data_IF_654769236348
#
_entry.id   IF_654769236348
#
_cell.length_a   1.000
_cell.length_b   1.000
_cell.length_c   1.000
_cell.angle_alpha   90.00
_cell.angle_beta   90.00
_cell.angle_gamma   90.00
#
_symmetry.space_group_name_H-M   'P 1'
#
loop_
_entity.id
_entity.type
_entity.pdbx_description
1 polymer ?
#
# COMPACT_ATOMS: atom_id res chain seq x y z
N UNK A 1 -4.48 -25.75 2.10
CA UNK A 1 -6.25 -26.06 1.94
C UNK A 1 -6.96 -24.52 1.11
N UNK A 2 -8.04 -25.12 0.13
CA UNK A 2 -8.90 -23.98 -0.68
C UNK A 2 -9.53 -23.15 0.75
N UNK A 3 -9.73 -21.60 0.24
CA UNK A 3 -10.45 -20.46 1.06
C UNK A 3 -11.59 -20.53 0.35
N UNK A 4 -13.18 -20.52 0.95
CA UNK A 4 -14.18 -20.28 0.35
C UNK A 4 -14.56 -18.66 0.09
N UNK A 5 -15.33 -18.83 -0.73
CA UNK A 5 -15.31 -17.67 -1.08
C UNK A 5 -16.54 -17.18 -2.11
N UNK A 6 -17.15 -15.83 -2.36
CA UNK A 6 -18.12 -15.82 -3.56
C UNK A 6 -17.82 -14.51 -4.68
N UNK A 7 -18.25 -14.76 -5.10
CA UNK A 7 -18.23 -12.90 -6.30
C UNK A 7 -20.07 -12.52 -5.71
N UNK A 8 -20.57 -11.34 -6.37
CA UNK A 8 -21.75 -10.71 -6.05
C UNK A 8 -21.54 -9.24 -6.71
N UNK A 9 -23.10 -8.68 -7.27
CA UNK A 9 -22.92 -7.70 -7.97
C UNK A 9 -24.58 -7.38 -7.29
N UNK A 10 -25.08 -5.92 -7.92
CA UNK A 10 -26.31 -5.42 -7.92
C UNK A 10 -27.26 -6.99 -8.29
N UNK A 11 -26.89 -7.71 -8.64
CA UNK A 11 -27.61 -9.23 -8.94
C UNK A 11 -28.24 -9.62 -7.68
N UNK A 12 -27.30 -9.60 -6.64
CA UNK A 12 -27.70 -10.45 -5.34
C UNK A 12 -28.52 -9.47 -4.79
N UNK A 13 -28.29 -8.17 -4.69
CA UNK A 13 -29.22 -7.28 -4.14
C UNK A 13 -29.03 -6.55 -2.35
N UNK A 14 -29.74 -6.95 -1.34
CA UNK A 14 -29.52 -7.19 -0.22
C UNK A 14 -28.91 -8.21 0.52
N UNK A 15 -27.29 -8.05 1.07
CA UNK A 15 -26.56 -8.89 1.34
C UNK A 15 -26.29 -8.98 2.72
N UNK A 16 -26.67 -10.02 4.10
CA UNK A 16 -26.44 -10.04 5.06
C UNK A 16 -24.98 -10.92 5.31
N UNK A 17 -23.81 -9.62 5.15
CA UNK A 17 -22.53 -10.53 5.05
C UNK A 17 -22.42 -10.77 6.34
N UNK A 18 -23.06 -11.07 7.22
CA UNK A 18 -22.81 -11.54 8.70
C UNK A 18 -23.25 -13.01 8.56
N UNK A 19 -24.49 -13.23 8.51
CA UNK A 19 -24.92 -14.80 7.99
C UNK A 19 -23.52 -15.40 6.88
N UNK A 20 -23.44 -14.81 5.85
CA UNK A 20 -22.26 -14.93 4.75
C UNK A 20 -21.11 -15.41 5.52
N UNK A 21 -20.85 -15.05 6.92
CA UNK A 21 -19.21 -14.81 7.36
C UNK A 21 -19.48 -15.72 7.90
N UNK A 22 -20.79 -16.43 8.94
CA UNK A 22 -20.96 -17.64 9.61
C UNK A 22 -20.92 -18.56 8.98
N UNK A 23 -21.58 -18.73 7.73
CA UNK A 23 -21.74 -19.68 6.68
C UNK A 23 -20.39 -20.30 5.87
N UNK A 24 -18.44 -19.34 6.96
CA UNK A 24 -17.93 -20.25 6.42
C UNK A 24 -17.56 -19.25 5.18
N UNK A 25 -17.76 -18.69 4.52
CA UNK A 25 -17.40 -17.69 3.42
C UNK A 25 -16.39 -17.10 4.22
N UNK A 26 -15.34 -16.95 3.64
CA UNK A 26 -13.80 -15.90 4.21
C UNK A 26 -13.62 -14.86 3.22
N UNK A 27 -13.92 -14.95 1.91
CA UNK A 27 -13.98 -13.50 1.04
C UNK A 27 -14.88 -13.26 0.15
N UNK A 28 -15.12 -11.97 -0.21
CA UNK A 28 -16.17 -11.67 -1.33
C UNK A 28 -15.53 -10.82 -2.41
N UNK A 29 -15.78 -10.97 -3.45
CA UNK A 29 -14.99 -10.30 -4.69
C UNK A 29 -16.83 -9.60 -5.41
N UNK A 30 -16.08 -7.61 -5.51
CA UNK A 30 -17.52 -7.11 -5.26
C UNK A 30 -17.62 -6.92 -6.60
N UNK A 31 -18.41 -6.57 -7.44
CA UNK A 31 -18.16 -5.96 -8.79
C UNK A 31 -18.28 -4.42 -8.33
N UNK A 32 -17.06 -3.16 -9.19
CA UNK A 32 -16.71 -2.11 -8.57
C UNK A 32 -17.83 -1.49 -9.44
N UNK A 33 -17.77 -1.95 -11.03
CA UNK A 33 -18.72 -0.86 -11.97
C UNK A 33 -18.28 -2.03 -13.23
N UNK A 34 -18.58 -1.64 -14.62
CA UNK A 34 -18.42 -1.72 -15.23
C UNK A 34 -18.48 -0.66 -16.92
N UNK A 35 -17.63 -0.88 -18.01
CA UNK A 35 -17.59 -0.15 -19.05
C UNK A 35 -16.46 1.16 -18.19
N UNK A 36 -16.85 2.27 -19.41
CA UNK A 36 -16.07 3.25 -19.10
C UNK A 36 -16.46 4.91 -18.37
N UNK A 37 -16.93 4.86 -17.83
CA UNK A 37 -18.07 6.05 -17.31
C UNK A 37 -18.34 5.84 -15.82
N UNK A 38 -18.25 6.80 -14.40
CA UNK A 38 -18.13 6.93 -13.06
C UNK A 38 -19.80 6.47 -12.70
N UNK A 39 -20.59 7.09 -13.81
CA UNK A 39 -22.06 6.52 -13.51
C UNK A 39 -22.36 5.07 -13.67
N UNK A 40 -21.55 4.36 -14.28
CA UNK A 40 -21.51 2.72 -14.37
C UNK A 40 -20.76 2.31 -13.05
N UNK A 41 -20.47 2.69 -11.95
CA UNK A 41 -20.20 2.26 -11.07
C UNK A 41 -21.46 1.24 -10.55
N UNK A 42 -21.14 -0.05 -9.85
CA UNK A 42 -22.50 -0.97 -9.42
C UNK A 42 -22.88 -0.03 -8.19
N UNK A 43 -24.45 -0.42 -8.42
CA UNK A 43 -25.36 0.75 -7.07
C UNK A 43 -24.81 0.13 -6.38
N UNK A 44 -24.54 -1.11 -5.73
CA UNK A 44 -24.51 -2.06 -4.61
C UNK A 44 -22.96 -1.77 -4.38
N UNK A 45 -22.21 -1.47 -4.73
CA UNK A 45 -20.56 -1.52 -4.40
C UNK A 45 -20.19 -1.12 -3.61
N UNK A 46 -20.67 0.11 -2.52
CA UNK A 46 -20.38 0.98 -1.51
C UNK A 46 -21.29 0.48 -0.29
N UNK A 47 -22.20 -0.42 -0.63
CA UNK A 47 -23.05 -0.79 0.58
C UNK A 47 -22.00 -2.12 0.55
N UNK A 48 -22.05 -2.94 -0.15
CA UNK A 48 -21.41 -3.71 -0.12
C UNK A 48 -20.00 -4.05 0.21
N UNK A 49 -19.33 -3.09 -0.04
CA UNK A 49 -17.71 -3.30 0.62
C UNK A 49 -17.95 -3.00 1.95
N UNK A 50 -18.60 -1.55 2.20
CA UNK A 50 -18.95 -1.28 3.78
C UNK A 50 -19.36 -2.62 4.84
N UNK A 51 -20.49 -3.35 4.09
CA UNK A 51 -20.82 -4.64 5.01
C UNK A 51 -19.89 -5.73 4.98
N UNK A 52 -19.41 -6.14 3.85
CA UNK A 52 -18.53 -7.11 4.21
C UNK A 52 -17.35 -6.76 4.72
N UNK A 53 -16.28 -5.43 4.73
CA UNK A 53 -15.52 -5.33 5.48
C UNK A 53 -16.10 -5.33 7.10
N UNK A 54 -16.98 -4.73 7.63
CA UNK A 54 -17.76 -4.63 8.82
C UNK A 54 -18.34 -6.15 9.26
N UNK A 55 -18.43 -6.94 8.28
CA UNK A 55 -18.17 -8.69 8.73
C UNK A 55 -17.18 -9.49 9.10
N UNK A 56 -15.86 -9.02 8.56
CA UNK A 56 -14.72 -9.87 8.79
C UNK A 56 -14.50 -10.23 7.15
N UNK A 57 -14.91 -10.34 6.47
CA UNK A 57 -14.59 -10.74 5.43
C UNK A 57 -13.41 -10.34 4.56
N UNK A 58 -12.74 -11.09 3.79
CA UNK A 58 -11.53 -10.18 3.04
C UNK A 58 -12.10 -9.73 1.57
N UNK A 59 -11.84 -8.71 1.15
CA UNK A 59 -12.34 -8.15 0.14
C UNK A 59 -12.01 -7.97 -1.36
N UNK A 60 -12.11 -8.40 -2.38
CA UNK A 60 -11.59 -7.72 -4.20
C UNK A 60 -12.79 -6.88 -4.57
N UNK A 61 -11.96 -6.66 -5.70
CA UNK A 61 -13.40 -6.14 -6.93
C UNK A 61 -12.93 -7.09 -7.93
N UNK A 62 -13.91 -6.25 -8.71
CA UNK A 62 -13.57 -6.92 -10.55
C UNK A 62 -14.15 -5.89 -10.85
N UNK A 63 -14.26 -5.44 -12.17
CA UNK A 63 -14.68 -4.71 -13.32
C UNK A 63 -15.30 -5.19 -14.76
N UNK A 64 -16.41 -5.32 -15.44
CA UNK A 64 -16.82 -5.68 -16.65
C UNK A 64 -17.06 -4.54 -17.22
N UNK A 65 -15.81 -5.49 -18.33
CA UNK A 65 -15.91 -4.84 -19.49
C UNK A 65 -16.57 -5.10 -20.87
N UNK A 66 -16.43 -3.72 -21.19
CA UNK A 66 -17.01 -3.39 -22.64
C UNK A 66 -16.14 -2.80 -23.72
N UNK A 67 -14.65 -3.18 -23.47
CA UNK A 67 -13.99 -1.98 -23.93
C UNK A 67 -13.98 -2.91 -25.87
N UNK A 68 -13.97 -1.74 -26.37
CA UNK A 68 -13.48 -2.14 -27.88
C UNK A 68 -12.26 -2.19 -27.93
N UNK A 69 -11.47 -1.50 -26.89
CA UNK A 69 -9.98 -1.28 -27.56
C UNK A 69 -8.82 -1.28 -26.37
N UNK A 70 -7.77 -1.40 -26.34
CA UNK A 70 -6.66 -1.17 -25.68
C UNK A 70 -6.80 0.04 -24.71
N UNK A 71 -7.42 0.83 -25.73
CA UNK A 71 -7.21 2.97 -24.89
C UNK A 71 -8.41 2.33 -24.25
N UNK A 72 -9.49 2.13 -24.44
CA UNK A 72 -10.68 2.12 -23.54
C UNK A 72 -10.52 0.82 -22.48
N UNK A 73 -9.80 -0.17 -22.73
CA UNK A 73 -9.77 -0.92 -21.45
C UNK A 73 -8.56 -0.41 -20.59
N UNK A 74 -7.61 0.36 -20.66
CA UNK A 74 -7.22 2.04 -20.18
C UNK A 74 -7.99 2.73 -19.35
N UNK A 75 -8.95 2.90 -20.11
CA UNK A 75 -9.80 4.17 -19.17
C UNK A 75 -11.34 3.18 -18.42
N UNK A 76 -11.00 2.14 -18.68
CA UNK A 76 -11.84 1.34 -17.90
C UNK A 76 -11.24 1.37 -16.31
N UNK A 77 -10.03 1.19 -16.63
CA UNK A 77 -8.98 0.78 -15.20
C UNK A 77 -9.13 2.16 -14.41
N UNK A 78 -8.87 3.29 -15.54
CA UNK A 78 -8.70 4.56 -14.66
C UNK A 78 -10.39 5.16 -13.71
N UNK A 79 -11.23 4.71 -14.43
CA UNK A 79 -12.62 4.88 -14.21
C UNK A 79 -12.56 3.66 -12.84
N UNK A 80 -12.35 2.76 -12.72
CA UNK A 80 -12.00 2.02 -11.44
C UNK A 80 -11.25 2.40 -10.67
N UNK A 81 -10.48 2.86 -10.71
CA UNK A 81 -9.12 3.62 -10.23
C UNK A 81 -10.05 4.32 -8.90
N UNK A 82 -10.62 5.44 -10.11
CA UNK A 82 -11.13 6.57 -9.27
C UNK A 82 -12.66 5.79 -8.85
N UNK A 83 -12.97 4.77 -8.60
CA UNK A 83 -14.16 3.86 -7.63
C UNK A 83 -13.77 3.54 -6.47
N UNK A 84 -12.26 2.54 -6.94
CA UNK A 84 -11.84 1.98 -5.66
C UNK A 84 -10.90 2.80 -4.38
N UNK A 85 -10.70 4.39 -4.93
CA UNK A 85 -9.96 5.42 -4.03
C UNK A 85 -10.54 5.59 -2.98
N UNK A 86 -9.14 5.82 -1.77
CA UNK A 86 -9.73 5.68 -0.48
C UNK A 86 -10.10 3.84 0.24
N UNK A 87 -10.21 2.94 -0.24
CA UNK A 87 -10.51 2.16 -0.02
C UNK A 87 -9.04 1.17 0.22
N UNK A 88 -9.44 -0.39 0.98
CA UNK A 88 -8.28 -0.93 1.03
C UNK A 88 -9.00 -2.37 0.39
N UNK A 89 -8.38 -3.34 -0.25
CA UNK A 89 -8.55 -4.98 -0.71
C UNK A 89 -7.90 -5.97 -0.62
N UNK A 90 -8.19 -6.92 0.02
CA UNK A 90 -7.76 -7.96 0.39
C UNK A 90 -7.35 -9.07 -0.67
N UNK A 91 -7.56 -8.86 -1.86
CA UNK A 91 -7.90 -9.62 -3.19
C UNK A 91 -7.32 -8.97 -4.37
N UNK A 92 -6.72 -9.43 -5.53
CA UNK A 92 -6.59 -8.71 -6.96
C UNK A 92 -7.83 -7.94 -7.24
N UNK A 93 -7.78 -6.71 -7.77
CA UNK A 93 -8.56 -5.97 -8.59
C UNK A 93 -8.69 -6.70 -9.94
N UNK A 94 -9.90 -7.10 -10.28
CA UNK A 94 -9.99 -8.31 -11.81
C UNK A 94 -10.36 -7.46 -13.10
N UNK A 95 -10.08 -7.34 -13.60
CA UNK A 95 -10.53 -7.74 -15.14
C UNK A 95 -11.59 -8.55 -15.92
N UNK A 96 -12.87 -8.60 -16.05
CA UNK A 96 -13.74 -9.55 -16.18
C UNK A 96 -13.82 -9.32 -17.43
N UNK A 97 -13.33 -10.58 -18.48
CA UNK A 97 -13.30 -10.33 -19.56
C UNK A 97 -14.27 -11.94 -20.57
N UNK A 98 -15.51 -11.11 -20.50
CA UNK A 98 -16.36 -12.25 -20.85
C UNK A 98 -17.19 -12.13 -22.48
N UNK A 99 -17.36 -10.95 -23.15
CA UNK A 99 -17.74 -10.21 -24.03
C UNK A 99 -17.64 -11.12 -25.14
N UNK A 100 -19.12 -11.68 -25.94
CA UNK A 100 -18.57 -12.36 -27.26
C UNK A 100 -17.50 -11.74 -28.28
N UNK A 101 -18.40 -10.59 -28.09
CA UNK A 101 -17.30 -9.25 -29.33
C UNK A 101 -15.83 -9.48 -28.94
N UNK A 102 -15.37 -9.27 -27.59
CA UNK A 102 -14.25 -9.18 -27.83
C UNK A 102 -13.89 -10.63 -27.89
N UNK A 103 -14.24 -11.85 -27.29
CA UNK A 103 -13.13 -12.84 -27.95
C UNK A 103 -13.32 -13.53 -29.29
N UNK A 104 -14.40 -12.96 -30.13
CA UNK A 104 -14.30 -13.23 -31.57
C UNK A 104 -13.05 -12.29 -32.32
N UNK A 105 -12.38 -10.92 -31.71
CA UNK A 105 -11.36 -10.58 -32.22
C UNK A 105 -10.46 -11.27 -32.33
N UNK A 106 -10.14 -12.66 -31.20
CA UNK A 106 -8.95 -13.38 -31.12
C UNK A 106 -8.07 -13.30 -30.18
N UNK A 107 -7.20 -13.77 -30.06
CA UNK A 107 -6.26 -14.00 -28.95
C UNK A 107 -5.20 -12.67 -28.43
N UNK A 108 -4.72 -12.04 -29.72
CA UNK A 108 -3.97 -10.74 -29.96
C UNK A 108 -4.78 -9.96 -29.44
N UNK A 109 -5.87 -9.58 -29.45
CA UNK A 109 -7.13 -8.83 -29.14
C UNK A 109 -7.34 -8.79 -27.68
N UNK A 110 -7.66 -9.76 -27.22
CA UNK A 110 -7.81 -10.12 -25.70
C UNK A 110 -6.82 -9.98 -25.10
N UNK A 111 -5.48 -10.48 -25.19
CA UNK A 111 -4.15 -10.03 -24.77
C UNK A 111 -4.00 -8.59 -24.54
N UNK A 112 -4.27 -7.67 -25.58
CA UNK A 112 -4.06 -7.10 -25.52
C UNK A 112 -5.05 -5.57 -24.59
N UNK A 113 -6.23 -6.04 -24.08
CA UNK A 113 -7.35 -5.64 -22.96
C UNK A 113 -6.82 -6.07 -21.66
N UNK A 114 -6.42 -7.09 -21.22
CA UNK A 114 -5.83 -7.19 -20.02
C UNK A 114 -4.63 -6.79 -19.66
N UNK A 115 -3.70 -6.75 -20.87
CA UNK A 115 -2.50 -5.75 -20.27
C UNK A 115 -2.88 -4.44 -20.23
N UNK A 116 -3.74 -3.61 -21.08
CA UNK A 116 -3.98 -2.68 -20.97
C UNK A 116 -4.53 -1.90 -19.75
N UNK A 117 -5.74 -2.71 -19.27
CA UNK A 117 -6.56 -2.77 -17.79
C UNK A 117 -5.30 -3.02 -16.88
N UNK A 118 -4.84 -4.23 -16.37
CA UNK A 118 -3.70 -4.65 -15.63
C UNK A 118 -2.56 -3.91 -15.49
N UNK A 119 -1.91 -3.76 -16.57
CA UNK A 119 -0.82 -2.67 -16.28
C UNK A 119 -1.27 -1.18 -15.68
N UNK A 120 -2.69 -0.38 -15.91
CA UNK A 120 -2.58 0.85 -15.62
C UNK A 120 -3.47 0.68 -13.99
N UNK A 121 -4.46 -0.09 -14.03
CA UNK A 121 -4.56 -0.86 -12.47
C UNK A 121 -2.86 -0.79 -11.79
N UNK A 122 -1.69 -1.77 -11.92
CA UNK A 122 -0.73 -1.91 -11.26
C UNK A 122 0.17 -0.35 -11.31
N UNK A 123 0.61 0.48 -12.14
CA UNK A 123 0.48 1.79 -12.22
C UNK A 123 -0.60 2.81 -11.23
N UNK A 124 -1.62 2.32 -10.49
CA UNK A 124 -1.66 2.93 -9.69
C UNK A 124 -1.81 2.10 -8.49
N UNK A 125 -0.82 1.37 -8.21
CA UNK A 125 -0.46 0.55 -6.95
C UNK A 125 -1.23 -0.09 -6.32
N UNK A 126 -2.23 -1.11 -7.72
CA UNK A 126 -3.04 -1.70 -7.20
C UNK A 126 -2.62 -3.44 -7.69
N UNK A 127 -2.82 -4.28 -6.84
CA UNK A 127 -2.53 -6.14 -7.26
C UNK A 127 -3.35 -6.56 -8.58
N UNK A 128 -3.32 -6.14 -9.72
CA UNK A 128 -4.03 -6.91 -10.78
C UNK A 128 -4.37 -8.28 -11.28
N UNK A 129 -5.41 -8.88 -11.31
CA UNK A 129 -5.92 -9.71 -12.69
C UNK A 129 -6.65 -9.88 -13.33
N UNK A 130 -6.84 -11.12 -13.94
CA UNK A 130 -8.54 -10.98 -14.87
C UNK A 130 -8.84 -11.63 -14.68
N UNK A 131 -10.63 -11.96 -14.61
CA UNK A 131 -11.04 -12.97 -14.64
C UNK A 131 -11.66 -13.45 -16.14
N UNK A 132 -11.92 -15.35 -16.70
CA UNK A 132 -12.56 -15.43 -18.07
C UNK A 132 -12.56 -17.05 -18.06
N UNK A 133 -13.46 -16.70 -18.63
CA UNK A 133 -13.79 -19.16 -18.50
C UNK A 133 -12.63 -19.85 -19.11
N UNK A 134 -12.54 -20.59 -18.21
CA UNK A 134 -11.44 -21.79 -19.15
C UNK A 134 -11.35 -21.76 -20.45
N UNK A 135 -12.55 -22.22 -20.82
CA UNK A 135 -12.75 -22.02 -22.30
C UNK A 135 -12.08 -21.16 -23.15
N UNK A 136 -12.09 -19.97 -22.66
CA UNK A 136 -11.95 -18.34 -23.01
C UNK A 136 -10.52 -18.18 -23.37
N UNK A 137 -10.16 -18.43 -21.64
CA UNK A 137 -8.73 -18.81 -21.19
C UNK A 137 -7.46 -19.41 -22.12
N UNK A 138 -8.19 -20.39 -22.86
CA UNK A 138 -7.44 -21.24 -23.60
C UNK A 138 -7.24 -21.12 -24.92
N UNK A 139 -8.25 -20.81 -25.30
CA UNK A 139 -8.76 -19.85 -26.70
C UNK A 139 -7.88 -18.72 -26.80
N UNK A 140 -8.15 -17.94 -26.31
CA UNK A 140 -7.95 -16.57 -26.46
C UNK A 140 -7.08 -15.46 -25.58
N UNK A 141 -6.44 -16.42 -24.51
CA UNK A 141 -5.63 -15.56 -23.73
C UNK A 141 -4.51 -16.62 -23.47
N UNK A 142 -3.07 -15.56 -24.37
CA UNK A 142 -1.72 -15.91 -24.32
C UNK A 142 -1.09 -16.62 -23.30
N UNK A 143 -0.31 -17.52 -23.14
CA UNK A 143 0.08 -18.81 -22.03
C UNK A 143 1.30 -17.26 -20.96
N UNK A 144 1.78 -16.40 -21.62
CA UNK A 144 2.39 -15.64 -20.82
C UNK A 144 1.51 -14.42 -19.93
N UNK A 145 0.36 -13.90 -20.61
CA UNK A 145 -0.68 -13.24 -19.85
C UNK A 145 -0.97 -13.72 -18.82
N UNK A 146 -1.55 -15.07 -19.01
CA UNK A 146 -2.10 -16.20 -17.90
C UNK A 146 -1.03 -16.50 -16.44
N UNK A 147 0.11 -16.00 -17.02
CA UNK A 147 1.17 -16.35 -15.99
C UNK A 147 1.66 -14.92 -15.38
N UNK A 148 1.62 -13.60 -15.99
CA UNK A 148 1.68 -12.78 -15.79
C UNK A 148 1.24 -12.19 -14.49
N UNK A 149 -0.04 -11.91 -14.79
CA UNK A 149 -0.93 -11.54 -14.11
C UNK A 149 -1.69 -12.45 -12.87
N UNK A 150 -2.33 -11.92 -11.86
CA UNK A 150 -3.65 -12.73 -10.52
C UNK A 150 -4.52 -13.44 -11.61
N UNK A 151 -4.88 -14.99 -12.21
CA UNK A 151 -6.00 -15.18 -12.58
C UNK A 151 -6.88 -15.57 -11.67
N UNK A 152 -7.97 -15.34 -12.17
CA UNK A 152 -9.14 -16.19 -11.67
C UNK A 152 -9.85 -17.09 -12.75
N UNK A 153 -10.51 -18.01 -13.06
CA UNK A 153 -10.43 -18.91 -13.72
C UNK A 153 -12.26 -19.33 -13.30
N UNK A 154 -12.73 -19.13 -14.62
CA UNK A 154 -14.05 -19.76 -14.34
C UNK A 154 -14.52 -21.32 -15.09
N UNK A 155 -14.62 -22.01 -14.15
CA UNK A 155 -15.22 -23.77 -14.97
C UNK A 155 -16.12 -24.49 -13.58
N UNK A 156 -17.83 -24.27 -14.10
CA UNK A 156 -18.33 -25.02 -13.06
C UNK A 156 -18.48 -26.62 -13.37
N UNK A 157 -17.55 -27.18 -12.53
CA UNK A 157 -17.28 -28.33 -12.48
C UNK A 157 -17.02 -28.81 -11.45
N UNK A 158 -16.68 -29.99 -10.71
CA UNK A 158 -16.67 -30.63 -9.61
C UNK A 158 -14.99 -30.48 -9.07
N UNK A 159 -14.22 -30.49 -9.95
CA UNK A 159 -12.70 -29.69 -9.68
C UNK A 159 -12.62 -29.07 -11.46
N UNK A 160 -11.65 -28.14 -11.05
CA UNK A 160 -10.68 -27.18 -12.02
C UNK A 160 -9.81 -28.00 -12.72
N UNK A 161 -9.88 -28.03 -14.06
CA UNK A 161 -9.26 -28.79 -15.33
C UNK A 161 -7.84 -27.92 -15.42
N UNK A 162 -7.93 -26.78 -15.13
CA UNK A 162 -6.85 -25.78 -15.80
C UNK A 162 -5.31 -26.00 -14.76
N UNK A 163 -4.55 -26.71 -15.86
CA UNK A 163 -3.16 -27.32 -15.63
C UNK A 163 -2.00 -26.20 -15.29
N UNK A 164 -2.67 -24.80 -15.52
CA UNK A 164 -1.70 -23.39 -15.29
C UNK A 164 -2.00 -22.51 -13.88
N UNK A 165 -0.95 -21.67 -13.53
CA UNK A 165 -1.28 -21.18 -12.39
C UNK A 165 -2.28 -20.03 -12.72
N UNK A 166 -3.30 -20.52 -11.54
CA UNK A 166 -4.21 -19.59 -10.86
C UNK A 166 -4.77 -19.37 -9.56
N UNK A 167 -4.99 -18.21 -9.18
CA UNK A 167 -5.41 -17.89 -7.86
C UNK A 167 -6.68 -18.60 -7.31
N UNK A 168 -7.77 -18.30 -7.99
CA UNK A 168 -9.18 -18.16 -8.05
C UNK A 168 -9.82 -19.37 -9.04
N UNK A 169 -10.64 -19.84 -8.46
CA UNK A 169 -11.63 -20.75 -9.51
C UNK A 169 -12.76 -20.54 -8.97
N UNK A 170 -13.94 -20.08 -9.69
CA UNK A 170 -15.06 -20.06 -9.68
C UNK A 170 -15.90 -21.24 -9.97
N UNK A 171 -16.71 -21.95 -9.63
CA UNK A 171 -16.73 -23.10 -9.56
C UNK A 171 -17.98 -23.68 -9.88
N UNK A 172 -19.25 -22.80 -9.57
CA UNK A 172 -20.13 -22.79 -9.62
C UNK A 172 -21.25 -21.88 -9.69
N UNK A 173 -22.10 -21.55 -10.56
CA UNK A 173 -22.84 -19.82 -10.40
C UNK A 173 -24.41 -19.91 -10.10
N UNK A 174 -24.31 -21.59 -9.18
CA UNK A 174 -25.48 -21.59 -8.58
C UNK A 174 -25.58 -21.96 -7.00
N UNK A 175 -24.84 -21.52 -6.19
CA UNK A 175 -24.57 -21.75 -5.09
C UNK A 175 -25.77 -21.19 -4.65
N UNK A 176 -26.20 -21.50 -3.15
CA UNK A 176 -26.43 -21.07 -2.17
C UNK A 176 -26.20 -20.77 -0.91
N UNK A 177 -26.32 -19.37 -0.66
CA UNK A 177 -25.34 -18.92 0.69
C UNK A 177 -25.91 -18.27 1.61
N UNK A 178 -26.38 -18.73 2.98
CA UNK A 178 -26.67 -18.09 3.73
C UNK A 178 -26.82 -16.31 3.88
N UNK A 179 -28.12 -15.32 4.17
CA UNK A 179 -27.52 -14.22 3.62
C UNK A 179 -27.44 -13.40 2.79
N UNK A 180 -27.84 -14.68 1.22
CA UNK A 180 -27.54 -13.95 -0.06
C UNK A 180 -29.17 -14.57 -0.84
N UNK A 181 -30.32 -13.93 -1.19
CA UNK A 181 -31.08 -14.33 -1.91
C UNK A 181 -31.11 -15.12 -3.09
N UNK A 182 -31.63 -16.12 -3.39
CA UNK A 182 -31.17 -16.46 -4.78
C UNK A 182 -30.20 -17.14 -4.89
N UNK A 183 -29.60 -17.47 -6.03
CA UNK A 183 -28.55 -17.84 -6.94
C UNK A 183 -27.17 -16.70 -6.41
N UNK A 184 -25.92 -17.46 -5.93
CA UNK A 184 -24.40 -17.01 -5.61
C UNK A 184 -23.47 -17.43 -6.50
N UNK A 185 -22.60 -17.09 -7.42
CA UNK A 185 -21.26 -17.31 -7.66
C UNK A 185 -20.29 -17.92 -6.55
N UNK A 186 -19.90 -19.58 -6.84
CA UNK A 186 -19.34 -19.17 -5.74
C UNK A 186 -17.70 -19.85 -6.29
N UNK A 187 -16.71 -19.31 -4.85
CA UNK A 187 -15.35 -19.49 -5.32
C UNK A 187 -14.11 -20.34 -4.49
N UNK A 188 -13.28 -20.37 -5.10
CA UNK A 188 -12.24 -21.27 -3.97
C UNK A 188 -11.10 -19.99 -4.04
N UNK A 189 -10.74 -19.44 -3.23
CA UNK A 189 -9.03 -19.11 -3.91
C UNK A 189 -7.79 -20.47 -2.81
N UNK A 190 -6.43 -20.21 -3.71
CA UNK A 190 -5.56 -21.05 -3.65
C UNK A 190 -4.45 -20.31 -3.33
N UNK A 191 -4.27 -19.05 -3.37
CA UNK A 191 -3.24 -17.81 -2.99
C UNK A 191 -3.63 -17.71 -1.88
N UNK A 192 -2.54 -17.20 -0.73
CA UNK A 192 -2.90 -16.02 0.05
C UNK A 192 -2.57 -15.01 -0.28
N UNK A 193 -3.57 -13.94 -0.98
CA UNK A 193 -3.80 -12.91 -1.42
C UNK A 193 -3.26 -11.55 -0.24
N UNK A 194 -4.60 -12.26 0.50
CA UNK A 194 -4.32 -11.05 2.15
C UNK A 194 -3.15 -10.83 2.57
N UNK A 195 -2.00 -12.05 2.79
CA UNK A 195 -1.14 -11.75 3.02
C UNK A 195 0.18 -10.99 1.90
N UNK A 196 -0.32 -11.68 0.53
CA UNK A 196 0.70 -10.73 -0.55
C UNK A 196 0.27 -9.65 -0.42
N UNK A 197 -1.03 -9.39 -0.52
CA UNK A 197 -1.24 -7.62 -0.85
C UNK A 197 -0.45 -6.84 -0.21
N UNK A 198 -0.97 -7.43 1.50
CA UNK A 198 -0.92 -6.04 2.76
C UNK A 198 1.04 -6.38 2.67
N UNK A 199 1.44 -7.36 2.55
CA UNK A 199 3.49 -7.35 2.61
C UNK A 199 3.84 -6.97 1.42
N UNK A 200 3.11 -6.71 0.03
CA UNK A 200 4.07 -6.04 -1.03
C UNK A 200 3.15 -4.37 -0.94
N UNK A 201 2.30 -4.19 0.05
CA UNK A 201 2.09 -2.68 -0.21
C UNK A 201 0.80 -2.30 -1.19
N UNK A 202 0.58 -3.47 -1.56
CA UNK A 202 -0.85 -3.15 -3.29
C UNK A 202 -2.36 -2.80 -2.32
N UNK A 203 -3.06 -2.42 -3.34
CA UNK A 203 -4.28 -2.36 -3.12
C UNK A 203 -4.69 -1.16 -1.98
N UNK A 204 -4.22 -0.33 -1.93
CA UNK A 204 -4.34 0.93 -0.86
C UNK A 204 -4.26 0.61 0.73
N UNK A 205 -3.31 -0.08 0.56
CA UNK A 205 -2.42 -0.48 1.84
C UNK A 205 -1.28 0.32 1.95
N UNK A 206 -0.85 1.15 0.74
CA UNK A 206 0.34 1.69 0.53
C UNK A 206 1.70 0.67 0.33
N UNK A 207 2.30 1.08 -0.08
CA UNK A 207 3.91 0.49 0.27
C UNK A 207 4.37 0.51 1.19
N UNK A 208 3.53 -0.79 2.20
CA UNK A 208 4.11 -1.07 3.41
C UNK A 208 5.38 -0.77 3.20
N UNK A 209 6.17 -0.18 4.25
CA UNK A 209 6.94 -0.31 5.34
C UNK A 209 6.54 -1.62 5.19
N UNK A 210 7.21 -2.69 4.55
CA UNK A 210 7.60 -3.97 5.74
C UNK A 210 7.74 -3.51 6.60
N UNK A 211 7.91 -4.75 7.55
CA UNK A 211 8.37 -4.33 9.53
C UNK A 211 9.95 -4.49 8.64
N UNK A 212 10.71 -3.37 8.00
CA UNK A 212 11.96 -3.24 8.74
C UNK A 212 11.40 -3.11 10.42
N UNK A 213 12.33 -3.39 11.28
CA UNK A 213 12.17 -3.40 12.49
C UNK A 213 11.61 -1.97 12.63
N UNK A 214 10.42 -1.86 13.55
CA UNK A 214 10.33 -0.58 13.76
C UNK A 214 11.04 0.68 14.05
N UNK A 215 11.40 1.41 12.72
CA UNK A 215 12.11 2.21 12.38
C UNK A 215 12.16 2.79 14.08
N UNK A 216 13.70 2.55 14.54
CA UNK A 216 13.96 3.24 15.86
C UNK A 216 13.45 4.32 16.53
N UNK A 217 12.80 4.34 17.32
CA UNK A 217 12.47 6.20 17.97
C UNK A 217 13.82 6.67 18.02
N UNK A 218 13.66 8.18 18.15
CA UNK A 218 14.92 8.92 18.48
C UNK A 218 15.76 8.85 19.69
N UNK A 219 14.82 8.60 20.83
CA UNK A 219 15.16 7.88 22.37
C UNK A 219 15.87 6.92 22.05
N UNK A 220 15.68 5.69 21.16
CA UNK A 220 16.27 4.92 21.07
C UNK A 220 17.29 4.68 20.49
N UNK A 221 17.18 5.12 19.30
CA UNK A 221 18.45 5.47 18.31
C UNK A 221 19.64 6.45 19.39
N UNK A 222 19.24 7.04 20.02
CA UNK A 222 20.41 8.40 21.50
C UNK A 222 20.47 7.14 21.71
N UNK A 223 19.95 6.34 22.67
CA UNK A 223 20.66 5.17 23.99
C UNK A 223 21.94 4.21 23.13
N UNK A 224 21.52 3.76 21.67
CA UNK A 224 22.42 3.13 20.90
C UNK A 224 23.49 4.00 20.58
N UNK A 225 23.65 4.73 20.24
CA UNK A 225 24.59 6.00 19.51
C UNK A 225 25.40 6.05 21.17
N UNK A 226 25.06 6.54 22.27
CA UNK A 226 25.59 6.73 23.58
C UNK A 226 26.20 5.10 23.88
N UNK A 227 25.67 3.73 23.65
CA UNK A 227 25.63 2.87 24.03
C UNK A 227 27.20 2.32 22.47
N UNK A 228 27.44 2.97 21.70
CA UNK A 228 28.22 3.03 20.66
C UNK A 228 27.94 2.05 19.51
N UNK A 229 26.87 1.98 19.27
CA UNK A 229 26.39 0.92 18.26
C UNK A 229 26.57 1.46 16.77
N UNK A 230 26.69 3.41 16.92
CA UNK A 230 26.20 4.17 15.41
C UNK A 230 27.61 4.89 15.07
N UNK A 231 28.95 4.25 15.78
CA UNK A 231 30.49 5.11 15.55
C UNK A 231 30.15 6.58 16.38
N UNK A 232 31.51 7.13 15.34
CA UNK A 232 31.24 8.68 16.19
C UNK A 232 31.74 9.00 14.95
N UNK A 233 32.02 10.80 15.78
CA UNK A 233 31.85 11.98 14.23
C UNK A 233 31.22 11.88 13.17
N UNK A 234 31.91 11.47 12.10
CA UNK A 234 31.56 11.30 10.71
C UNK A 234 30.62 10.12 10.12
N UNK A 235 31.09 8.94 10.78
CA UNK A 235 30.71 7.89 10.61
C UNK A 235 28.99 7.57 11.11
N UNK A 236 28.85 8.03 12.14
CA UNK A 236 27.97 8.00 12.63
C UNK A 236 26.91 9.00 11.75
N UNK A 237 27.20 10.24 11.16
CA UNK A 237 26.30 10.79 10.16
C UNK A 237 26.13 10.19 9.14
N UNK A 238 26.68 9.37 8.50
CA UNK A 238 26.64 8.90 7.16
C UNK A 238 25.94 7.72 7.54
N UNK A 239 26.16 6.89 8.59
CA UNK A 239 25.33 5.54 9.11
C UNK A 239 24.01 5.88 9.36
N UNK A 240 23.13 6.79 10.31
CA UNK A 240 22.46 7.39 10.40
C UNK A 240 21.38 8.30 9.00
N UNK A 241 21.97 9.06 8.22
CA UNK A 241 21.25 9.11 7.00
C UNK A 241 21.75 8.30 6.10
N UNK A 242 22.23 7.43 5.72
CA UNK A 242 22.19 6.27 4.60
C UNK A 242 21.17 5.52 4.94
N UNK A 243 20.86 5.39 6.40
CA UNK A 243 19.74 3.96 6.94
C UNK A 243 18.11 5.40 6.82
N UNK A 244 18.32 6.81 6.55
CA UNK A 244 17.64 7.45 7.02
C UNK A 244 16.86 7.96 7.99
N UNK A 245 17.22 8.07 9.05
CA UNK A 245 16.98 8.42 10.21
C UNK A 245 17.55 9.98 10.37
N UNK A 246 16.79 10.94 11.08
CA UNK A 246 16.97 12.32 11.16
C UNK A 246 18.36 12.19 12.35
N UNK A 247 19.56 12.40 11.58
CA UNK A 247 20.81 12.37 12.66
C UNK A 247 20.85 14.04 13.58
N UNK A 248 19.91 14.74 12.93
CA UNK A 248 20.38 16.19 14.03
C UNK A 248 19.59 15.83 15.19
N UNK A 249 18.07 15.05 14.85
CA UNK A 249 17.19 14.64 15.74
C UNK A 249 17.55 13.85 16.75
N UNK A 250 18.34 13.00 16.12
CA UNK A 250 18.87 11.83 16.82
C UNK A 250 20.66 11.70 17.99
N UNK A 251 20.95 13.54 17.39
CA UNK A 251 22.06 13.84 18.08
C UNK A 251 21.85 14.79 19.19
N UNK A 252 20.62 15.73 18.73
CA UNK A 252 19.90 16.95 19.94
C UNK A 252 19.33 15.95 21.11
N UNK A 253 19.15 14.43 20.87
CA UNK A 253 18.02 13.72 21.93
C UNK A 253 19.38 13.11 22.96
N UNK A 254 20.91 12.81 21.85
CA UNK A 254 21.47 12.20 23.20
C UNK A 254 22.70 13.19 23.43
N UNK A 255 22.90 14.50 22.75
CA UNK A 255 23.21 15.56 24.01
C UNK A 255 21.91 15.92 24.97
N UNK A 256 20.92 15.69 25.09
CA UNK A 256 20.28 16.04 26.06
C UNK A 256 20.04 15.00 27.21
N UNK A 257 20.40 14.00 26.77
CA UNK A 257 20.40 12.47 27.47
C UNK A 257 21.50 12.43 28.40
N UNK A 258 22.93 12.89 27.64
CA UNK A 258 24.48 13.00 28.32
C UNK A 258 24.39 14.18 29.21
N UNK A 259 23.53 15.22 29.25
CA UNK A 259 23.34 16.50 30.22
C UNK A 259 24.69 17.69 29.11
N UNK A 260 24.73 17.47 27.74
CA UNK A 260 25.39 18.15 26.91
C UNK A 260 24.79 18.98 26.84
N UNK A 261 24.84 19.98 27.56
CA UNK A 261 23.94 21.90 27.20
C UNK A 261 24.81 22.45 26.01
N UNK A 262 24.04 23.13 24.95
CA UNK A 262 23.93 23.35 23.69
C UNK A 262 25.14 24.43 24.07
N UNK A 263 26.08 24.17 23.49
CA UNK A 263 27.28 25.88 23.35
C UNK A 263 26.16 27.10 23.24
N UNK A 264 26.46 28.18 23.93
CA UNK A 264 25.25 29.12 23.50
C UNK A 264 26.24 29.95 22.30
N UNK A 265 25.51 30.52 21.17
CA UNK A 265 26.06 31.11 20.22
C UNK A 265 27.34 32.27 20.14
N UNK A 266 28.12 32.20 19.20
CA UNK A 266 29.09 33.88 19.79
C UNK A 266 28.01 34.98 19.84
N UNK A 267 27.40 35.23 18.97
CA UNK A 267 26.37 36.61 19.11
C UNK A 267 25.20 36.50 20.21
N UNK A 268 24.88 35.23 21.21
CA UNK A 268 24.34 35.31 22.18
C UNK A 268 25.34 35.95 23.42
N UNK A 269 26.72 34.82 23.47
CA UNK A 269 27.85 35.68 24.29
C UNK A 269 28.48 36.78 24.26
N UNK A 270 28.26 37.28 23.16
CA UNK A 270 28.95 38.82 22.57
C UNK A 270 27.87 39.92 23.68
N UNK A 271 26.64 39.35 23.30
CA UNK A 271 25.60 40.50 24.33
C UNK A 271 25.69 39.89 25.65
N UNK A 272 26.00 39.19 25.97
CA UNK A 272 25.88 38.88 27.69
C UNK A 272 27.44 39.11 27.85
N UNK A 273 28.39 39.71 27.40
CA UNK A 273 29.75 40.05 27.83
C UNK A 273 29.58 41.73 27.72
N UNK A 274 28.68 42.29 26.40
CA UNK A 274 28.58 43.45 26.64
C UNK A 274 27.17 44.12 28.07
N UNK A 275 26.98 43.03 28.18
CA UNK A 275 25.86 43.42 29.45
C UNK A 275 26.60 42.88 30.93
N UNK A 276 27.72 42.68 30.39
CA UNK A 276 29.09 42.63 31.74
C UNK A 276 29.07 41.03 32.43
N UNK A 277 27.93 40.37 31.77
CA UNK A 277 28.10 38.77 32.51
C UNK A 277 28.87 37.94 32.56
N UNK A 278 30.12 38.15 32.02
CA UNK A 278 31.03 37.62 31.96
C UNK A 278 32.16 37.97 32.20
N UNK A 279 32.18 39.21 32.88
CA UNK A 279 33.50 39.87 34.02
C UNK A 279 34.17 40.78 32.47
N UNK A 280 35.15 40.90 33.62
CA UNK A 280 35.97 42.38 32.46
C UNK A 280 37.24 41.75 32.44
N UNK A 281 38.42 42.38 31.58
CA UNK A 281 39.55 41.80 31.24
C UNK A 281 40.40 40.20 31.37
N UNK A 282 41.19 40.06 32.01
CA UNK A 282 41.86 38.70 32.29
C UNK A 282 40.66 37.70 32.83
N UNK A 283 39.42 38.33 33.53
CA UNK A 283 38.27 37.54 34.19
C UNK A 283 37.69 36.94 33.43
N UNK A 284 37.03 38.10 31.94
CA UNK A 284 36.53 37.24 31.13
C UNK A 284 37.39 35.94 30.27
N UNK A 285 38.26 37.00 29.89
CA UNK A 285 39.32 35.69 29.02
C UNK A 285 39.26 34.08 29.97
N UNK A 286 39.31 34.26 31.00
CA UNK A 286 39.60 32.80 31.95
C UNK A 286 38.05 32.50 32.16
N UNK A 287 37.04 33.15 31.86
CA UNK A 287 35.84 32.27 32.24
C UNK A 287 34.95 31.89 30.85
N UNK A 288 35.17 32.25 30.07
CA UNK A 288 35.31 31.88 28.39
C UNK A 288 35.72 31.08 28.14
N UNK A 289 37.06 30.65 28.18
CA UNK A 289 37.97 29.82 28.06
C UNK A 289 37.71 28.66 28.73
N UNK A 290 37.05 28.26 30.22
CA UNK A 290 36.64 28.00 31.05
C UNK A 290 35.56 26.96 30.84
N UNK A 291 34.71 27.66 30.40
CA UNK A 291 33.40 27.52 29.94
C UNK A 291 33.39 26.83 28.35
N UNK A 292 34.79 26.44 27.75
CA UNK A 292 35.33 26.13 26.50
C UNK A 292 34.67 26.62 25.06
N UNK A 293 34.42 28.16 24.99
CA UNK A 293 34.35 29.47 24.55
C UNK A 293 35.57 29.33 23.54
N UNK A 294 35.52 30.08 22.55
CA UNK A 294 36.65 30.66 21.84
C UNK A 294 36.33 32.41 22.36
N UNK A 295 37.63 32.61 22.85
CA UNK A 295 37.06 34.02 23.65
C UNK A 295 37.47 34.91 22.70
N UNK A 296 38.46 34.75 21.25
CA UNK A 296 38.63 35.49 20.61
C UNK A 296 37.74 35.74 19.33
N UNK A 297 36.91 35.14 19.29
CA UNK A 297 35.79 35.06 18.68
C UNK A 297 34.64 35.76 19.15
N UNK A 298 34.64 35.61 20.01
CA UNK A 298 33.42 35.77 20.57
C UNK A 298 33.78 37.54 21.28
N UNK A 299 34.92 37.84 21.37
CA UNK A 299 35.69 39.01 21.68
C UNK A 299 35.31 39.92 20.12
N UNK A 300 35.78 39.74 19.33
CA UNK A 300 36.12 39.90 18.28
C UNK A 300 34.17 40.42 17.48
N UNK A 301 33.28 39.71 18.00
CA UNK A 301 32.05 39.97 18.04
C UNK A 301 31.15 40.86 18.83
N UNK A 302 32.15 40.95 20.28
CA UNK A 302 31.83 42.44 20.69
C UNK A 302 32.11 43.67 20.06
N UNK A 303 33.40 43.63 19.49
CA UNK A 303 33.74 44.99 19.01
C UNK A 303 32.57 45.44 17.71
N UNK A 304 32.19 44.16 17.02
CA UNK A 304 31.62 44.71 15.85
C UNK A 304 30.36 45.07 16.35
N UNK A 305 29.83 44.69 17.79
CA UNK A 305 28.31 44.83 18.26
C UNK A 305 28.53 46.45 19.18
N UNK A 306 29.42 47.05 19.05
CA UNK A 306 29.68 48.29 20.05
C UNK A 306 30.18 49.48 18.74
#
# INVERSE_FOLDING_TARGET
MAIKGIDVSTWQGSIDFKRVKQSGINFVIIRAGYGSALSQKDKWFETNYARAKAAGLHVGAYWYSYAGSAGEAREEARVCKQVLSGKQFDYPIYFDLEEKSQLARGRAFCDSLIRAFCNEMEAGGYFAGFYTSLSAALNYVSPDVRNRYAFWVAQWNSRCTYQGQYGLWQYSSSGSVPGIAGRCDMDLAYVDYPSIIRKGGFNGYGKGTSSAPARKSVDTLAHEVIAGAWGNGEDRLNRLTKTGYDYDAVQARVNELLGIKPKKSIDTLAREVIRGDWGNGKDRVNRLTKAGYDYEAVQKRVNELL
#
